data_IF_669050202133
#
_entry.id   IF_669050202133
#
_cell.length_a   1.000
_cell.length_b   1.000
_cell.length_c   1.000
_cell.angle_alpha   90.00
_cell.angle_beta   90.00
_cell.angle_gamma   90.00
#
_symmetry.space_group_name_H-M   'P 1'
#
loop_
_entity.id
_entity.type
_entity.pdbx_description
1 polymer ?
#
# COMPACT_ATOMS: atom_id res chain seq x y z
N UNK A 1 10.63 24.97 -7.48
CA UNK A 1 8.88 24.73 -6.48
C UNK A 1 8.01 24.96 -7.18
N UNK A 2 8.30 26.61 -7.90
CA UNK A 2 7.22 27.43 -8.68
C UNK A 2 6.83 27.06 -9.78
N UNK A 3 7.82 26.32 -10.78
CA UNK A 3 7.34 25.43 -12.07
C UNK A 3 6.92 24.30 -12.14
N UNK A 4 7.54 23.09 -10.84
CA UNK A 4 6.71 21.84 -10.01
C UNK A 4 5.25 22.18 -9.73
N UNK A 5 4.99 23.30 -9.43
CA UNK A 5 3.53 23.68 -8.86
C UNK A 5 2.62 23.93 -10.22
N UNK A 6 3.23 24.60 -10.69
CA UNK A 6 2.60 24.95 -12.13
C UNK A 6 2.21 23.91 -12.98
N UNK A 7 3.38 22.85 -13.18
CA UNK A 7 2.82 21.80 -13.99
C UNK A 7 1.76 20.37 -13.01
N UNK A 8 2.35 20.32 -11.93
CA UNK A 8 1.40 19.63 -11.12
C UNK A 8 -0.10 20.37 -11.16
N UNK A 9 -0.38 21.53 -10.86
CA UNK A 9 -1.86 22.16 -11.58
C UNK A 9 -2.35 21.94 -13.02
N UNK A 10 -1.54 22.25 -13.67
CA UNK A 10 -1.76 21.74 -15.09
C UNK A 10 -2.37 19.92 -15.35
N UNK A 11 -1.72 19.52 -15.20
CA UNK A 11 -1.27 17.98 -14.72
C UNK A 11 -3.34 17.46 -13.87
N UNK A 12 -3.80 18.23 -12.91
CA UNK A 12 -4.95 17.97 -12.19
C UNK A 12 -6.22 18.75 -13.14
N UNK A 13 -5.77 19.54 -14.37
CA UNK A 13 -6.60 19.74 -15.36
C UNK A 13 -6.95 19.19 -16.69
N UNK A 14 -5.68 18.33 -16.97
CA UNK A 14 -5.59 17.28 -17.66
C UNK A 14 -6.26 15.98 -17.15
N UNK A 15 -6.21 15.59 -16.22
CA UNK A 15 -6.92 14.32 -15.32
C UNK A 15 -8.30 14.24 -15.48
N UNK A 16 -8.34 12.69 -16.42
CA UNK A 16 -10.14 12.13 -16.26
C UNK A 16 -10.06 11.34 -15.35
N UNK A 17 -11.51 11.31 -14.46
CA UNK A 17 -11.77 10.75 -13.40
C UNK A 17 -12.12 9.22 -13.96
N UNK A 18 -11.53 8.05 -13.49
CA UNK A 18 -11.72 6.33 -13.83
C UNK A 18 -12.91 6.03 -13.41
N UNK A 19 -13.20 6.50 -11.90
CA UNK A 19 -14.67 5.83 -11.54
C UNK A 19 -14.89 4.80 -11.37
N UNK A 20 -15.68 3.56 -11.47
CA UNK A 20 -16.14 2.89 -11.69
C UNK A 20 -16.07 2.43 -12.88
N UNK A 21 -15.36 2.86 -13.86
CA UNK A 21 -15.67 2.28 -15.08
C UNK A 21 -14.50 0.98 -15.46
N UNK A 22 -15.31 -0.19 -15.53
CA UNK A 22 -14.14 -1.44 -15.73
C UNK A 22 -13.43 -1.49 -16.83
N UNK A 23 -13.77 -0.91 -17.35
CA UNK A 23 -12.76 -1.22 -18.75
C UNK A 23 -12.09 -0.24 -18.61
N UNK A 24 -11.78 0.82 -18.35
CA UNK A 24 -10.91 2.24 -17.84
C UNK A 24 -9.66 1.43 -16.71
N UNK A 25 -10.66 0.68 -15.98
CA UNK A 25 -9.77 0.15 -14.46
C UNK A 25 -9.05 -1.14 -15.31
N UNK A 26 -9.32 -1.99 -16.23
CA UNK A 26 -8.48 -3.17 -16.82
C UNK A 26 -7.51 -2.57 -17.80
N UNK A 27 -7.89 -1.26 -18.54
CA UNK A 27 -6.75 -0.66 -19.18
C UNK A 27 -5.69 -0.48 -18.54
N UNK A 28 -5.84 0.28 -17.41
CA UNK A 28 -4.52 0.67 -16.60
C UNK A 28 -4.19 -0.63 -15.78
N UNK A 29 -4.77 -1.92 -15.25
CA UNK A 29 -4.18 -2.35 -14.68
C UNK A 29 -3.15 -3.63 -15.81
N UNK A 30 -4.28 -3.68 -17.20
CA UNK A 30 -2.89 -4.33 -18.17
C UNK A 30 -2.04 -3.76 -18.68
N UNK A 31 -1.70 -2.63 -18.40
CA UNK A 31 -0.56 -1.44 -19.11
C UNK A 31 0.24 -1.73 -17.45
N UNK A 32 -0.64 -1.66 -16.42
CA UNK A 32 0.98 -1.49 -15.43
C UNK A 32 1.55 -3.07 -15.56
N UNK A 33 1.18 -3.93 -15.70
CA UNK A 33 1.27 -5.27 -15.52
C UNK A 33 1.82 -5.74 -16.95
N UNK A 34 2.48 -5.09 -17.43
CA UNK A 34 3.27 -5.55 -18.84
C UNK A 34 2.09 -5.23 -20.18
N UNK A 35 1.42 -5.28 -20.37
CA UNK A 35 0.23 -4.96 -21.55
C UNK A 35 -0.31 -7.05 -21.02
N UNK A 36 -0.14 -7.25 -19.58
CA UNK A 36 -1.15 -8.62 -19.53
C UNK A 36 -2.61 -8.46 -19.22
N UNK A 37 -3.50 -8.68 -20.12
CA UNK A 37 -4.85 -8.72 -20.42
C UNK A 37 -5.33 -9.36 -19.15
N UNK A 38 -4.81 -10.66 -19.40
CA UNK A 38 -5.92 -11.44 -17.65
C UNK A 38 -5.58 -10.96 -16.78
N UNK A 39 -4.13 -10.66 -16.20
CA UNK A 39 -3.84 -9.51 -14.88
C UNK A 39 -4.69 -8.64 -15.04
N UNK A 40 -5.11 -7.71 -16.25
CA UNK A 40 -6.19 -6.18 -16.00
C UNK A 40 -7.68 -6.58 -15.76
N UNK A 41 -7.98 -8.06 -16.37
CA UNK A 41 -9.42 -8.54 -16.30
C UNK A 41 -9.48 -8.68 -14.66
N UNK A 42 -8.28 -9.17 -13.99
CA UNK A 42 -8.58 -9.97 -12.77
C UNK A 42 -8.80 -9.04 -11.41
N UNK A 43 -8.02 -7.61 -11.56
CA UNK A 43 -8.17 -6.82 -11.13
C UNK A 43 -9.02 -5.58 -10.69
N UNK A 44 -10.14 -5.73 -12.46
CA UNK A 44 -11.14 -5.16 -12.90
C UNK A 44 -12.16 -5.67 -11.95
N UNK A 45 -12.01 -7.10 -12.29
CA UNK A 45 -13.53 -8.22 -11.56
C UNK A 45 -13.11 -8.11 -10.14
N UNK A 46 -11.63 -7.39 -9.29
CA UNK A 46 -11.77 -7.33 -7.73
C UNK A 46 -12.30 -6.21 -7.68
N UNK A 47 -11.91 -4.88 -8.07
CA UNK A 47 -12.58 -3.65 -7.93
C UNK A 47 -14.28 -3.99 -8.08
N UNK A 48 -14.70 -4.69 -9.57
CA UNK A 48 -16.18 -4.75 -9.17
C UNK A 48 -17.07 -5.38 -8.24
N UNK A 49 -16.40 -6.44 -7.44
CA UNK A 49 -16.48 -7.26 -6.34
C UNK A 49 -16.48 -6.21 -4.97
N UNK A 50 -15.66 -5.68 -5.02
CA UNK A 50 -15.31 -4.75 -3.20
C UNK A 50 -15.99 -3.10 -3.57
N UNK A 51 -16.10 -3.04 -4.44
CA UNK A 51 -16.08 -1.46 -5.07
C UNK A 51 -15.03 -0.60 -4.68
N UNK A 52 -14.75 0.78 -5.04
CA UNK A 52 -13.73 1.73 -5.28
C UNK A 52 -13.27 1.98 -3.74
N UNK A 53 -14.25 1.56 -2.72
CA UNK A 53 -12.97 1.79 -1.31
C UNK A 53 -12.94 0.54 -0.47
N UNK A 54 -12.96 -0.52 -1.55
CA UNK A 54 -13.16 -1.87 -1.06
C UNK A 54 -11.51 -2.55 -1.15
N UNK A 55 -11.28 -3.28 -0.10
CA UNK A 55 -9.67 -3.85 -0.25
C UNK A 55 -9.45 -4.72 -0.83
N UNK A 56 -8.30 -4.63 -1.55
CA UNK A 56 -8.22 -5.72 -2.56
C UNK A 56 -6.73 -6.01 -1.76
N UNK A 57 -6.41 -7.40 -1.71
CA UNK A 57 -4.74 -7.73 -1.08
C UNK A 57 -4.37 -8.70 -2.91
N UNK A 58 -3.05 -9.13 -2.42
CA UNK A 58 -2.50 -10.28 -3.55
C UNK A 58 -1.91 -11.30 -2.68
N UNK A 59 -2.24 -12.45 -2.78
CA UNK A 59 -1.91 -13.92 -2.04
C UNK A 59 -1.21 -14.71 -3.34
N UNK A 60 -0.31 -15.92 -2.38
CA UNK A 60 0.36 -17.03 -3.33
C UNK A 60 -1.01 -18.03 -3.18
N UNK A 61 -1.34 -18.44 -4.39
CA UNK A 61 -2.17 -19.35 -4.53
C UNK A 61 -1.55 -21.27 -4.16
N UNK A 62 -1.89 -21.65 -3.98
CA UNK A 62 -1.56 -23.57 -3.48
C UNK A 62 -1.20 -24.21 -4.81
N UNK A 63 -1.94 -23.50 -5.84
CA UNK A 63 -1.69 -24.10 -7.26
C UNK A 63 -1.01 -23.12 -8.27
N UNK A 64 -1.33 -22.99 -9.63
CA UNK A 64 -0.99 -22.64 -11.00
C UNK A 64 -2.24 -21.89 -11.70
N UNK A 65 -2.77 -22.02 -11.45
CA UNK A 65 -3.81 -20.62 -10.94
C UNK A 65 -4.33 -19.44 -10.57
N UNK A 66 -4.67 -18.59 -11.36
CA UNK A 66 -4.67 -17.43 -10.76
C UNK A 66 -6.37 -17.27 -10.49
N UNK A 67 -6.28 -16.00 -9.48
CA UNK A 67 -7.89 -15.91 -9.91
C UNK A 67 -8.18 -15.34 -8.52
N UNK A 68 -9.33 -14.48 -8.44
CA UNK A 68 -10.06 -13.58 -7.16
C UNK A 68 -11.42 -14.20 -6.19
N UNK A 69 -11.21 -14.38 -4.91
CA UNK A 69 -11.91 -14.46 -4.52
C UNK A 69 -12.34 -13.45 -3.26
N UNK A 70 -13.11 -13.41 -2.81
CA UNK A 70 -13.81 -12.35 -1.54
C UNK A 70 -13.85 -12.97 0.18
N UNK A 71 -12.84 -12.77 0.38
CA UNK A 71 -13.52 -13.44 2.14
C UNK A 71 -13.59 -12.16 3.20
N UNK A 72 -14.49 -13.07 4.08
CA UNK A 72 -14.79 -11.94 5.43
C UNK A 72 -13.04 -11.20 5.70
N UNK A 73 -12.98 -9.82 6.17
CA UNK A 73 -11.77 -9.17 6.01
C UNK A 73 -12.17 -7.63 6.10
N UNK A 74 -11.58 -6.84 6.83
CA UNK A 74 -11.66 -5.24 7.27
C UNK A 74 -10.05 -4.85 7.04
N UNK A 75 -10.15 -3.61 6.44
CA UNK A 75 -9.34 -2.46 6.73
C UNK A 75 -9.39 -1.38 7.63
N UNK A 76 -8.49 -0.86 8.33
CA UNK A 76 -8.24 0.03 9.10
C UNK A 76 -7.22 0.75 9.03
N UNK A 77 -7.53 2.41 9.25
CA UNK A 77 -6.37 3.01 9.13
C UNK A 77 -5.66 3.65 10.99
N UNK A 78 -4.71 2.64 10.79
CA UNK A 78 -4.07 2.68 12.00
C UNK A 78 -2.66 1.55 11.88
N UNK A 79 -1.71 2.22 11.52
CA UNK A 79 -0.19 1.44 11.01
C UNK A 79 0.55 1.17 12.31
N UNK A 80 1.22 -0.06 12.07
CA UNK A 80 2.52 -0.10 13.27
C UNK A 80 2.69 1.03 14.10
N UNK A 81 2.96 0.89 15.66
CA UNK A 81 3.00 1.85 16.42
C UNK A 81 4.89 2.11 16.53
N UNK A 82 5.60 0.65 15.52
CA UNK A 82 7.32 0.69 15.81
C UNK A 82 7.60 0.26 14.38
N UNK A 83 8.18 0.96 13.95
CA UNK A 83 9.01 0.35 12.36
C UNK A 83 9.61 -1.00 12.74
N UNK A 84 9.82 -1.20 13.94
CA UNK A 84 10.41 -2.17 14.85
C UNK A 84 9.63 -3.51 14.44
N UNK A 85 8.72 -3.67 14.45
CA UNK A 85 7.59 -4.16 13.93
C UNK A 85 7.43 -5.33 12.71
N UNK A 86 8.36 -4.51 11.82
CA UNK A 86 8.29 -4.68 10.14
C UNK A 86 9.33 -6.03 9.97
N UNK A 87 8.37 -6.53 9.31
CA UNK A 87 8.64 -8.25 8.86
C UNK A 87 9.16 -8.40 7.44
N UNK A 88 8.76 -7.29 6.55
CA UNK A 88 8.99 -6.74 5.11
C UNK A 88 9.84 -5.78 4.90
N UNK A 89 11.22 -5.75 5.14
CA UNK A 89 11.81 -4.39 5.09
C UNK A 89 11.52 -3.77 3.34
N UNK A 90 11.53 -4.36 2.41
CA UNK A 90 11.18 -4.00 0.97
C UNK A 90 9.97 -3.56 1.10
N UNK A 91 8.73 -3.59 1.33
CA UNK A 91 7.64 -3.27 1.62
C UNK A 91 7.34 -2.50 2.85
N UNK A 92 8.22 -2.36 4.03
CA UNK A 92 7.68 -1.59 4.90
C UNK A 92 6.88 -2.54 5.52
N UNK A 93 6.66 -3.26 5.70
CA UNK A 93 5.53 -4.22 6.09
C UNK A 93 5.96 -4.82 7.40
N UNK A 94 5.03 -5.62 8.24
CA UNK A 94 4.66 -6.50 9.25
C UNK A 94 3.33 -7.11 8.64
N UNK A 95 3.67 -8.60 8.62
CA UNK A 95 3.35 -9.30 7.87
C UNK A 95 3.06 -10.40 9.09
N UNK A 96 1.84 -11.11 9.63
CA UNK A 96 1.61 -11.97 10.33
C UNK A 96 0.63 -12.74 9.79
N UNK A 97 0.91 -14.36 10.01
CA UNK A 97 0.33 -15.41 9.25
C UNK A 97 -0.48 -16.27 10.42
N UNK A 98 -1.47 -16.62 10.06
CA UNK A 98 -2.54 -17.17 11.40
C UNK A 98 -2.04 -16.66 12.73
N UNK A 99 -2.17 -15.19 12.73
CA UNK A 99 -2.27 -14.88 13.78
C UNK A 99 -3.06 -14.65 14.94
N UNK A 100 -2.68 -15.01 16.86
CA UNK A 100 -4.01 -14.49 17.62
C UNK A 100 -3.81 -13.18 17.50
N UNK A 101 -5.14 -12.53 17.77
CA UNK A 101 -5.32 -11.23 17.62
C UNK A 101 -5.78 -10.49 19.04
N UNK A 102 -5.74 -9.59 19.50
CA UNK A 102 -5.73 -9.41 21.23
C UNK A 102 -6.40 -7.80 20.79
N UNK A 103 -7.87 -7.95 21.33
CA UNK A 103 -8.51 -6.60 21.79
C UNK A 103 -8.77 -5.93 22.86
N UNK A 104 -7.91 -4.57 22.91
CA UNK A 104 -8.33 -4.54 24.20
C UNK A 104 -8.75 -2.89 24.37
N UNK A 105 -9.79 -2.42 25.00
CA UNK A 105 -10.59 -0.91 24.92
C UNK A 105 -9.32 0.22 25.64
N UNK A 106 -8.46 -0.14 26.69
CA UNK A 106 -8.01 0.52 26.98
C UNK A 106 -5.89 1.24 26.55
N UNK A 107 -5.36 1.70 27.06
CA UNK A 107 -4.04 1.61 26.62
C UNK A 107 -3.05 0.66 27.37
N UNK A 108 -2.12 0.12 27.14
CA UNK A 108 -1.02 -0.83 27.79
C UNK A 108 0.02 -0.29 27.97
N UNK A 109 0.56 0.03 29.07
CA UNK A 109 2.03 0.95 29.46
C UNK A 109 2.62 -0.27 30.08
N UNK A 110 2.24 -1.47 30.72
CA UNK A 110 2.51 -2.16 32.01
C UNK A 110 2.92 -3.29 31.10
N UNK A 111 4.06 -4.05 30.82
CA UNK A 111 4.46 -5.60 30.52
C UNK A 111 3.94 -6.38 31.26
N UNK A 112 3.56 -5.79 32.70
CA UNK A 112 3.34 -7.64 33.73
C UNK A 112 1.99 -7.44 33.19
N UNK A 113 0.97 -6.91 33.10
CA UNK A 113 -0.46 -7.22 32.42
C UNK A 113 -0.70 -8.38 31.88
N UNK A 114 0.10 -7.87 30.65
CA UNK A 114 0.41 -8.74 28.76
C UNK A 114 1.23 -10.48 29.43
N UNK A 115 1.68 -10.32 30.32
CA UNK A 115 2.41 -11.62 30.54
C UNK A 115 1.37 -12.47 30.53
N UNK A 116 0.31 -12.85 30.94
CA UNK A 116 -0.69 -13.95 31.23
C UNK A 116 -1.25 -14.21 29.86
N UNK A 117 -1.13 -12.82 28.98
CA UNK A 117 -1.31 -13.44 26.98
C UNK A 117 0.22 -13.71 26.56
N UNK A 118 0.64 -13.27 26.85
CA UNK A 118 1.82 -13.52 26.37
C UNK A 118 3.18 -14.56 26.21
N UNK A 119 2.66 -15.54 27.45
CA UNK A 119 3.26 -16.45 27.93
C UNK A 119 2.63 -17.36 26.96
N UNK A 120 1.59 -18.19 26.92
CA UNK A 120 1.12 -19.02 26.33
C UNK A 120 0.26 -18.46 24.76
N UNK A 121 0.85 -17.37 24.12
CA UNK A 121 1.01 -17.14 22.80
C UNK A 121 2.35 -17.55 22.21
N UNK A 122 3.25 -17.45 23.08
CA UNK A 122 4.91 -17.30 22.54
C UNK A 122 5.35 -19.21 22.84
N UNK A 123 4.41 -19.36 23.88
CA UNK A 123 4.46 -21.43 23.90
C UNK A 123 3.63 -21.60 22.68
N UNK A 124 2.98 -21.58 21.71
CA UNK A 124 2.00 -21.66 20.74
C UNK A 124 2.86 -21.92 19.66
N UNK A 125 4.11 -20.61 19.44
CA UNK A 125 4.49 -20.22 18.37
C UNK A 125 4.50 -19.54 17.18
N UNK A 126 2.99 -19.13 17.22
CA UNK A 126 1.53 -18.31 16.62
C UNK A 126 1.99 -16.85 16.81
N UNK A 127 1.85 -15.86 15.36
CA UNK A 127 2.29 -14.77 16.05
C UNK A 127 0.81 -13.38 16.66
N UNK A 128 1.15 -12.75 17.52
CA UNK A 128 -0.03 -12.28 18.48
C UNK A 128 -0.02 -10.09 17.22
N UNK A 129 -0.94 -10.50 16.95
CA UNK A 129 -1.64 -8.37 16.69
C UNK A 129 -2.20 -8.08 18.44
N UNK A 130 -1.54 -7.06 18.81
CA UNK A 130 -2.06 -6.52 19.90
C UNK A 130 -2.96 -5.14 19.33
N UNK A 131 -4.17 -5.38 19.09
CA UNK A 131 -5.49 -3.44 19.21
C UNK A 131 -5.56 -2.95 20.15
N UNK A 132 -5.30 -2.15 20.93
CA UNK A 132 -5.11 -1.13 22.27
C UNK A 132 -5.64 0.20 21.70
N UNK A 133 -5.97 0.72 22.52
CA UNK A 133 -5.94 2.34 22.32
C UNK A 133 -4.54 3.14 22.54
N UNK A 134 -3.86 2.20 23.20
CA UNK A 134 -2.21 2.83 22.59
C UNK A 134 -1.82 1.52 23.49
N UNK A 135 -0.33 1.77 22.85
CA UNK A 135 0.64 0.60 23.85
C UNK A 135 1.68 1.45 23.78
N UNK A 136 2.55 1.93 24.72
CA UNK A 136 3.87 2.72 24.82
C UNK A 136 4.42 2.23 25.97
N UNK A 137 4.87 3.41 26.58
CA UNK A 137 6.32 3.34 27.38
C UNK A 137 7.44 1.55 28.02
N UNK A 138 7.27 1.21 29.11
CA UNK A 138 7.83 -0.28 29.10
C UNK A 138 7.07 -1.17 28.28
N UNK A 139 5.74 -1.40 27.95
CA UNK A 139 5.13 -2.24 27.29
C UNK A 139 5.65 -2.26 25.48
N UNK A 140 5.82 -1.08 25.11
CA UNK A 140 6.13 -1.27 23.98
C UNK A 140 7.36 -1.31 23.80
N UNK A 141 8.41 -0.76 24.43
CA UNK A 141 10.26 -1.53 24.33
C UNK A 141 10.04 -2.57 24.20
N UNK A 142 9.42 -3.31 25.66
CA UNK A 142 9.94 -4.54 25.85
C UNK A 142 9.15 -5.24 24.89
N UNK A 143 8.23 -5.34 24.36
CA UNK A 143 7.65 -6.00 23.23
C UNK A 143 8.43 -6.52 21.79
N UNK A 144 8.97 -4.91 21.47
CA UNK A 144 9.97 -4.62 20.61
C UNK A 144 11.39 -5.57 20.60
N UNK A 145 11.98 -4.87 22.17
CA UNK A 145 13.16 -6.28 22.39
C UNK A 145 12.98 -7.57 21.95
N UNK A 146 12.01 -8.03 22.35
CA UNK A 146 11.36 -9.35 22.50
C UNK A 146 11.18 -10.05 20.65
N UNK A 147 10.46 -9.19 20.25
CA UNK A 147 10.47 -9.27 18.71
C UNK A 147 12.00 -9.13 17.96
N UNK A 148 12.86 -8.36 18.36
CA UNK A 148 14.16 -8.54 17.69
C UNK A 148 15.01 -9.31 17.97
N UNK A 149 14.88 -10.36 19.09
CA UNK A 149 15.43 -11.05 19.86
C UNK A 149 14.95 -12.72 19.03
N UNK A 150 13.50 -12.43 18.48
CA UNK A 150 13.04 -13.36 17.54
C UNK A 150 12.41 -14.28 18.85
N UNK A 151 12.12 -14.06 20.39
CA UNK A 151 11.28 -14.49 20.96
C UNK A 151 9.95 -14.21 20.78
N UNK A 152 9.44 -13.59 20.45
CA UNK A 152 8.32 -13.07 20.16
C UNK A 152 7.41 -12.75 18.63
N UNK A 153 6.92 -12.88 17.76
CA UNK A 153 6.28 -12.67 16.94
C UNK A 153 5.61 -11.80 17.33
N UNK A 154 5.40 -10.81 17.16
CA UNK A 154 4.56 -9.59 17.30
C UNK A 154 4.51 -8.16 16.89
N UNK A 155 3.27 -8.03 16.52
CA UNK A 155 3.13 -6.48 16.19
C UNK A 155 1.86 -5.67 17.34
N UNK A 156 2.14 -4.33 16.96
CA UNK A 156 1.01 -3.65 18.09
C UNK A 156 0.50 -2.13 16.99
N UNK A 157 -0.91 -2.11 17.21
CA UNK A 157 -1.56 -0.83 16.39
C UNK A 157 -2.40 -0.33 17.34
N UNK A 158 -2.70 0.80 17.20
CA UNK A 158 -3.96 2.05 17.82
C UNK A 158 -5.30 1.27 17.24
N UNK A 159 -6.06 1.16 18.43
CA UNK A 159 -7.64 1.07 17.74
C UNK A 159 -8.06 1.98 16.74
N UNK A 160 -8.86 1.42 16.20
CA UNK A 160 -9.30 2.63 14.87
C UNK A 160 -10.54 3.63 15.52
N UNK A 161 -10.68 4.77 15.97
CA UNK A 161 -11.97 5.45 16.09
C UNK A 161 -11.02 6.32 17.52
N UNK A 162 -12.39 6.62 18.19
CA UNK A 162 -12.26 7.72 19.41
C UNK A 162 -13.35 7.17 20.70
N UNK A 163 -13.29 7.08 21.79
CA UNK A 163 -14.64 7.41 22.57
C UNK A 163 -15.30 5.85 22.23
N UNK A 164 -16.63 6.19 21.98
CA UNK A 164 -17.64 4.99 22.21
C UNK A 164 -17.30 4.78 19.98
N UNK A 165 -17.11 5.34 19.18
CA UNK A 165 -16.58 4.59 18.25
C UNK A 165 -15.19 3.57 18.59
N UNK A 166 -14.34 4.09 18.96
CA UNK A 166 -13.36 2.85 19.11
C UNK A 166 -14.04 1.54 20.15
N UNK A 167 -14.69 1.69 20.62
CA UNK A 167 -15.76 0.62 21.13
C UNK A 167 -16.19 -0.35 20.45
N UNK A 168 -17.09 0.70 19.65
CA UNK A 168 -17.93 0.12 18.29
C UNK A 168 -17.09 -0.61 17.44
N UNK A 169 -15.77 -0.06 17.11
CA UNK A 169 -15.13 -0.83 16.03
C UNK A 169 -14.07 -1.85 16.41
N UNK A 170 -13.93 -1.60 17.72
CA UNK A 170 -13.30 -3.46 18.67
C UNK A 170 -14.14 -4.29 18.30
N UNK A 171 -15.46 -4.15 18.37
CA UNK A 171 -16.26 -4.80 18.36
C UNK A 171 -16.55 -5.76 17.31
N UNK A 172 -16.89 -4.41 16.33
CA UNK A 172 -16.81 -5.18 14.69
C UNK A 172 -15.50 -5.88 14.71
N UNK A 173 -14.16 -5.68 14.99
CA UNK A 173 -13.16 -6.95 14.64
C UNK A 173 -13.29 -7.53 15.54
N UNK A 174 -13.94 -7.56 17.05
CA UNK A 174 -14.22 -9.23 17.41
C UNK A 174 -15.04 -9.88 16.62
N UNK A 175 -16.48 -9.36 16.53
CA UNK A 175 -17.41 -10.38 15.54
C UNK A 175 -16.60 -10.67 14.12
N UNK A 176 -15.78 -10.80 13.44
CA UNK A 176 -14.53 -10.53 12.49
C UNK A 176 -13.89 -11.96 12.52
N UNK A 177 -13.22 -11.48 13.75
CA UNK A 177 -12.05 -12.16 14.19
C UNK A 177 -12.27 -13.74 15.12
N UNK A 178 -13.74 -13.44 15.63
CA UNK A 178 -14.03 -14.65 16.39
C UNK A 178 -13.53 -14.55 17.87
N UNK A 179 -12.76 -13.12 18.32
CA UNK A 179 -12.47 -12.52 19.59
C UNK A 179 -13.20 -12.15 20.41
N UNK A 180 -12.69 -11.61 21.71
CA UNK A 180 -13.53 -10.47 22.77
C UNK A 180 -12.76 -9.61 23.06
N UNK A 181 -13.66 -8.65 22.87
CA UNK A 181 -13.11 -7.04 23.27
C UNK A 181 -12.66 -7.42 25.00
N UNK A 182 -11.78 -7.04 25.27
CA UNK A 182 -11.29 -7.40 26.90
C UNK A 182 -11.20 -5.93 27.42
N UNK A 183 -12.34 -5.56 28.04
CA UNK A 183 -12.63 -4.01 28.79
C UNK A 183 -13.30 -4.60 30.03
N UNK A 184 -12.72 -3.23 30.99
CA UNK A 184 -13.06 -3.86 32.65
C UNK A 184 -14.35 -3.14 32.81
N UNK A 185 -15.09 -2.63 32.02
CA UNK A 185 -17.02 -2.54 31.94
C UNK A 185 -17.73 -3.59 31.72
N UNK A 186 -16.84 -4.53 30.79
CA UNK A 186 -17.34 -5.78 30.69
C UNK A 186 -16.77 -7.00 31.52
N UNK A 187 -15.93 -6.82 33.30
CA UNK A 187 -15.75 -7.44 33.88
C UNK A 187 -14.57 -8.43 33.26
N UNK A 188 -13.60 -7.98 31.75
CA UNK A 188 -12.66 -8.43 31.80
C UNK A 188 -11.34 -7.67 31.81
N UNK A 189 -10.19 -8.39 32.32
CA UNK A 189 -8.98 -7.93 32.33
C UNK A 189 -7.87 -8.78 31.92
N UNK A 190 -7.23 -7.72 31.43
CA UNK A 190 -5.88 -8.89 30.65
C UNK A 190 -5.02 -9.42 31.26
N UNK A 191 -5.11 -9.32 32.45
CA UNK A 191 -4.80 -10.64 34.07
C UNK A 191 -5.42 -12.11 33.35
N UNK A 192 -6.51 -11.68 33.39
CA UNK A 192 -7.16 -12.26 33.41
C UNK A 192 -7.84 -13.74 31.94
N UNK A 193 -7.19 -12.50 31.11
CA UNK A 193 -7.58 -12.94 29.60
C UNK A 193 -6.69 -14.08 29.18
N UNK A 194 -7.38 -15.06 28.57
CA UNK A 194 -6.96 -16.56 28.12
C UNK A 194 -6.90 -16.30 26.27
N UNK A 195 -6.40 -17.57 25.72
CA UNK A 195 -6.12 -17.74 24.58
C UNK A 195 -7.80 -17.98 23.59
N UNK A 196 -8.30 -18.45 24.71
CA UNK A 196 -9.85 -18.70 24.02
C UNK A 196 -10.52 -17.25 23.42
N UNK A 197 -10.03 -16.13 24.33
CA UNK A 197 -10.59 -15.16 24.19
C UNK A 197 -9.86 -13.99 23.01
N UNK A 198 -9.20 -14.81 22.14
CA UNK A 198 -8.47 -13.71 21.14
C UNK A 198 -9.00 -14.34 20.28
N UNK A 199 -8.89 -13.43 19.31
CA UNK A 199 -9.52 -13.62 17.67
C UNK A 199 -8.49 -14.22 16.78
N UNK A 200 -8.40 -14.87 15.91
CA UNK A 200 -7.69 -15.10 14.44
C UNK A 200 -8.02 -14.61 13.22
N UNK A 201 -6.67 -14.85 12.28
CA UNK A 201 -7.70 -14.52 11.13
C UNK A 201 -6.35 -15.33 10.31
N UNK A 202 -6.45 -15.53 8.96
CA UNK A 202 -5.49 -16.10 7.83
C UNK A 202 -4.32 -15.53 8.08
N UNK A 203 -4.54 -14.11 7.83
CA UNK A 203 -3.21 -13.43 7.63
C UNK A 203 -3.84 -11.65 8.39
N UNK A 204 -2.86 -10.52 8.90
CA UNK A 204 -2.90 -9.43 9.16
C UNK A 204 -1.49 -8.95 8.48
N UNK A 205 -1.69 -7.85 7.48
CA UNK A 205 -1.15 -7.23 6.91
C UNK A 205 -0.79 -5.65 7.24
N UNK A 206 0.11 -5.20 7.86
CA UNK A 206 0.39 -3.97 8.51
C UNK A 206 1.06 -2.72 7.91
N UNK A 207 0.48 -1.61 7.44
CA UNK A 207 1.93 -1.08 6.89
C UNK A 207 1.95 0.42 8.28
N UNK A 208 3.10 1.36 7.34
CA UNK A 208 2.62 2.79 8.56
C UNK A 208 1.21 2.82 8.50
N UNK A 209 0.42 3.20 7.95
CA UNK A 209 -0.82 3.76 7.97
C UNK A 209 -2.10 2.89 8.13
N UNK A 210 -2.10 1.61 7.84
CA UNK A 210 -3.33 0.87 7.51
C UNK A 210 -2.61 -0.85 8.38
N UNK A 211 -3.87 -1.27 8.69
CA UNK A 211 -4.04 -2.37 9.14
C UNK A 211 -4.91 -3.28 8.44
N UNK A 212 -5.02 -4.61 7.34
CA UNK A 212 -5.56 -5.15 6.86
C UNK A 212 -5.70 -6.60 7.66
N UNK A 213 -6.66 -7.07 7.54
CA UNK A 213 -7.13 -8.20 8.20
C UNK A 213 -7.89 -9.13 7.43
N UNK A 214 -7.67 -10.21 6.83
CA UNK A 214 -7.44 -11.16 5.80
C UNK A 214 -8.36 -12.62 6.52
N UNK A 215 -9.43 -12.80 6.16
CA UNK A 215 -10.06 -14.21 6.54
C UNK A 215 -9.95 -14.36 7.75
N UNK A 216 -11.22 -13.21 8.45
CA UNK A 216 -11.25 -13.66 10.74
C UNK A 216 -12.22 -14.68 10.19
N UNK A 217 -11.44 -15.17 11.54
CA UNK A 217 -12.00 -16.56 11.90
C UNK A 217 -13.92 -16.44 12.65
N UNK A 218 -14.12 -15.27 12.55
CA UNK A 218 -15.71 -14.84 12.88
C UNK A 218 -16.79 -15.42 12.38
N UNK A 219 -17.51 -16.42 13.31
CA UNK A 219 -18.80 -16.39 12.42
C UNK A 219 -19.69 -15.36 11.43
N UNK A 220 -19.85 -16.14 10.27
CA UNK A 220 -20.62 -15.31 9.05
C UNK A 220 -21.99 -15.26 9.62
N UNK A 221 -22.45 -15.86 10.12
CA UNK A 221 -23.90 -15.41 10.93
C UNK A 221 -24.26 -14.21 11.82
N UNK A 222 -23.09 -13.88 12.88
CA UNK A 222 -22.53 -12.99 13.69
C UNK A 222 -22.13 -11.82 12.72
N UNK A 223 -21.63 -11.83 12.06
CA UNK A 223 -20.91 -10.64 11.15
C UNK A 223 -22.12 -10.18 10.28
N UNK A 224 -22.71 -11.46 9.81
CA UNK A 224 -24.41 -10.50 8.84
C UNK A 224 -25.44 -9.84 10.07
N UNK A 225 -25.49 -10.51 11.04
CA UNK A 225 -26.67 -10.07 11.94
C UNK A 225 -25.60 -8.35 12.56
N UNK A 226 -24.42 -8.28 12.82
CA UNK A 226 -23.61 -6.80 12.86
C UNK A 226 -24.18 -6.11 11.85
N UNK A 227 -23.61 -6.16 10.37
CA UNK A 227 -23.95 -5.75 9.20
C UNK A 227 -25.71 -5.19 9.34
N UNK A 228 -26.50 -6.02 9.72
CA UNK A 228 -27.66 -5.42 9.81
C UNK A 228 -28.65 -4.73 11.17
N UNK A 229 -27.77 -4.86 12.07
CA UNK A 229 -27.44 -3.91 13.55
C UNK A 229 -27.08 -2.76 12.87
N UNK A 230 -26.02 -2.14 12.30
CA UNK A 230 -25.43 -1.18 11.97
C UNK A 230 -26.72 -0.26 10.85
N UNK A 231 -26.99 -1.10 9.76
CA UNK A 231 -28.04 -0.64 8.86
C UNK A 231 -29.34 -0.53 9.84
N UNK A 232 -29.61 -0.55 10.85
CA UNK A 232 -30.75 -0.24 11.22
C UNK A 232 -30.43 0.96 12.13
N UNK A 233 -29.14 0.70 12.68
CA UNK A 233 -28.71 2.50 13.51
C UNK A 233 -29.02 3.91 12.81
N UNK A 234 -28.45 3.17 11.12
CA UNK A 234 -28.24 3.82 10.21
C UNK A 234 -29.78 4.48 9.59
N UNK A 235 -30.83 4.13 9.68
CA UNK A 235 -32.05 3.94 9.68
C UNK A 235 -32.62 4.91 10.56
N UNK A 236 -32.08 4.90 12.16
CA UNK A 236 -32.90 5.58 12.77
C UNK A 236 -32.15 7.01 13.61
N UNK A 237 -30.72 7.35 12.97
CA UNK A 237 -30.23 8.41 13.27
C UNK A 237 -30.56 9.44 12.63
N UNK A 238 -31.25 10.58 13.31
CA UNK A 238 -30.96 12.01 12.68
C UNK A 238 -29.49 12.62 11.99
N UNK A 239 -28.83 12.46 12.48
CA UNK A 239 -27.26 13.10 12.45
C UNK A 239 -27.06 12.46 11.31
N UNK A 240 -26.41 13.27 10.10
CA UNK A 240 -26.22 13.19 9.12
C UNK A 240 -24.57 12.72 9.24
N UNK A 241 -23.81 13.53 10.33
CA UNK A 241 -22.31 13.10 11.08
C UNK A 241 -22.42 11.51 10.97
N UNK A 242 -23.22 10.80 12.31
CA UNK A 242 -22.80 10.03 12.66
C UNK A 242 -23.51 8.59 11.30
N UNK A 243 -24.41 9.14 10.45
CA UNK A 243 -24.91 8.25 9.14
C UNK A 243 -23.91 7.65 8.64
N UNK A 244 -22.65 9.24 7.98
CA UNK A 244 -22.03 8.85 7.37
C UNK A 244 -20.79 8.14 8.20
N UNK A 245 -20.61 8.11 9.39
CA UNK A 245 -19.71 6.96 10.34
C UNK A 245 -20.36 5.34 10.03
N UNK A 246 -21.43 5.86 10.66
CA UNK A 246 -21.77 4.50 10.43
C UNK A 246 -21.79 3.78 8.99
N UNK A 247 -22.20 4.32 7.60
CA UNK A 247 -21.99 4.05 6.44
C UNK A 247 -20.54 3.72 6.07
N UNK A 248 -19.57 4.42 6.88
CA UNK A 248 -17.71 3.96 7.27
C UNK A 248 -17.87 2.09 7.47
N UNK A 249 -18.45 2.40 8.98
CA UNK A 249 -17.94 1.12 9.43
C UNK A 249 -18.75 -0.37 8.67
N UNK A 250 -19.87 0.48 7.95
CA UNK A 250 -20.79 -0.53 7.58
C UNK A 250 -20.06 -1.54 5.97
N UNK A 251 -19.59 0.00 4.91
CA UNK A 251 -18.81 -0.93 4.44
C UNK A 251 -17.39 -1.50 4.11
N UNK A 252 -16.49 -0.96 5.65
CA UNK A 252 -15.41 -1.55 6.16
C UNK A 252 -15.82 -3.03 6.26
N UNK A 253 -16.97 -3.60 7.41
CA UNK A 253 -16.89 -5.07 7.62
C UNK A 253 -18.16 -5.65 6.84
N UNK A 254 -18.63 -5.00 5.27
CA UNK A 254 -19.34 -5.92 4.49
C UNK A 254 -18.93 -6.13 3.67
N UNK A 255 -18.16 -4.85 2.96
CA UNK A 255 -17.88 -4.81 1.95
C UNK A 255 -16.37 -6.72 1.69
N UNK A 256 -16.07 -6.92 2.98
CA UNK A 256 -14.39 -7.87 3.22
C UNK A 256 -13.45 -7.46 2.36
N UNK A 257 -12.81 -8.50 2.03
CA UNK A 257 -11.91 -8.54 1.36
C UNK A 257 -11.65 -8.85 -0.19
N UNK A 258 -11.23 -8.46 -1.17
CA UNK A 258 -11.32 -8.93 -2.20
C UNK A 258 -9.35 -9.63 -2.00
N UNK A 259 -8.90 -10.97 -2.07
CA UNK A 259 -7.82 -11.49 -2.57
C UNK A 259 -7.51 -11.95 -3.82
N UNK A 260 -6.64 -11.47 -4.43
CA UNK A 260 -6.33 -11.93 -5.92
C UNK A 260 -4.79 -12.88 -5.48
N UNK A 261 -5.26 -14.37 -5.41
CA UNK A 261 -4.42 -15.65 -5.72
C UNK A 261 -3.93 -15.66 -6.57
N UNK A 262 -2.60 -15.37 -6.53
CA UNK A 262 -1.31 -15.31 -7.82
C UNK A 262 -0.38 -16.86 -7.83
N UNK A 263 -1.04 -17.96 -9.29
CA UNK A 263 -0.49 -19.18 -9.34
C UNK A 263 0.33 -19.19 -10.44
N UNK A 264 1.59 -19.98 -9.94
CA UNK A 264 2.80 -20.14 -11.07
C UNK A 264 2.97 -21.31 -10.79
N UNK A 265 4.03 -22.20 -11.88
CA UNK A 265 4.70 -23.33 -11.81
C UNK A 265 6.15 -23.47 -11.51
N UNK A 266 6.42 -22.40 -10.99
CA UNK A 266 7.65 -22.43 -10.25
C UNK A 266 7.57 -21.45 -8.81
N UNK A 267 8.36 -21.11 -8.07
CA UNK A 267 8.89 -20.31 -6.97
C UNK A 267 8.81 -18.68 -7.77
N UNK A 268 10.26 -18.48 -8.67
CA UNK A 268 10.80 -17.29 -9.23
C UNK A 268 9.59 -16.91 -9.92
N UNK A 269 8.84 -17.44 -11.11
CA UNK A 269 7.59 -17.53 -11.54
C UNK A 269 7.20 -16.83 -10.70
N UNK A 270 6.15 -17.63 -9.82
CA UNK A 270 5.09 -16.81 -8.55
C UNK A 270 5.77 -15.45 -7.96
N UNK A 271 6.91 -15.05 -8.09
CA UNK A 271 7.43 -13.74 -6.92
C UNK A 271 7.17 -13.14 -7.70
N UNK A 272 7.78 -13.25 -9.36
CA UNK A 272 7.71 -12.47 -10.53
C UNK A 272 6.04 -11.68 -11.08
N UNK A 273 5.34 -12.56 -11.02
CA UNK A 273 4.06 -12.53 -11.53
C UNK A 273 3.50 -12.13 -9.82
N UNK A 274 3.15 -12.40 -8.77
CA UNK A 274 3.01 -11.88 -7.81
C UNK A 274 3.50 -9.65 -7.51
N UNK A 275 4.91 -9.60 -7.67
CA UNK A 275 5.09 -8.35 -7.50
C UNK A 275 4.41 -7.25 -9.12
N UNK A 276 4.39 -8.04 -10.10
CA UNK A 276 3.66 -7.44 -11.34
C UNK A 276 2.17 -7.06 -11.18
N UNK A 277 1.41 -8.20 -10.44
CA UNK A 277 -0.25 -8.14 -9.53
C UNK A 277 -0.17 -6.75 -9.03
N UNK A 278 0.92 -7.24 -7.50
CA UNK A 278 1.12 -5.93 -6.87
C UNK A 278 1.23 -4.23 -7.63
N UNK A 279 2.09 -4.43 -8.29
CA UNK A 279 2.33 -2.83 -9.23
C UNK A 279 1.22 -2.32 -9.90
N UNK A 280 0.69 -3.26 -10.58
CA UNK A 280 -0.45 -3.10 -11.60
C UNK A 280 -2.25 -2.56 -10.31
N UNK A 281 -2.00 -3.40 -9.12
CA UNK A 281 -2.80 -3.20 -7.85
C UNK A 281 -2.44 -1.26 -7.42
N UNK A 282 -1.44 -0.87 -7.15
CA UNK A 282 -1.13 0.18 -7.10
C UNK A 282 -1.58 1.48 -8.20
N UNK A 283 -1.07 1.39 -8.99
CA UNK A 283 -1.35 1.85 -10.39
C UNK A 283 -2.49 2.14 -10.35
N UNK A 284 -3.62 1.45 -10.37
CA UNK A 284 -4.71 1.24 -10.44
C UNK A 284 -5.58 1.91 -9.34
N UNK A 285 -4.89 1.98 -8.04
CA UNK A 285 -5.70 2.57 -6.75
C UNK A 285 -5.36 4.54 -7.29
N UNK A 286 -3.79 4.10 -7.57
CA UNK A 286 -3.56 5.33 -7.78
C UNK A 286 -4.59 6.24 -8.79
N UNK A 287 -4.96 5.45 -10.32
CA UNK A 287 -5.97 6.13 -11.08
C UNK A 287 -6.92 6.56 -10.52
N UNK A 288 -7.61 5.43 -9.70
CA UNK A 288 -9.09 5.56 -9.20
C UNK A 288 -9.11 6.82 -8.25
N UNK A 289 -7.88 6.81 -7.50
CA UNK A 289 -8.10 8.30 -6.67
C UNK A 289 -7.97 9.67 -7.17
N UNK A 290 -7.27 9.97 -8.13
CA UNK A 290 -6.42 10.48 -9.00
C UNK A 290 -7.17 10.64 -10.06
N UNK A 291 -7.10 10.03 -11.06
CA UNK A 291 -7.54 9.92 -12.55
C UNK A 291 -6.56 9.56 -13.13
N UNK A 292 -6.78 9.68 -14.31
CA UNK A 292 -5.75 9.14 -15.34
C UNK A 292 -5.09 10.60 -16.34
N UNK A 293 -4.39 10.23 -16.75
CA UNK A 293 -3.71 11.11 -18.15
C UNK A 293 -2.86 10.73 -18.88
N UNK A 294 -2.85 11.04 -20.13
CA UNK A 294 -2.24 10.67 -21.18
C UNK A 294 -0.62 9.96 -20.89
N UNK A 295 -0.99 9.02 -21.83
CA UNK A 295 0.57 8.00 -21.06
C UNK A 295 2.02 8.18 -21.90
N UNK A 296 3.09 7.64 -22.22
CA UNK A 296 4.28 7.61 -22.40
C UNK A 296 4.65 8.85 -22.75
N UNK A 297 4.69 9.89 -21.25
CA UNK A 297 5.52 10.71 -21.29
C UNK A 297 4.60 12.05 -21.82
N UNK A 298 3.49 12.19 -22.14
CA UNK A 298 2.82 13.15 -23.38
C UNK A 298 2.13 14.12 -22.23
N UNK A 299 1.76 13.91 -21.26
CA UNK A 299 0.94 14.48 -19.92
C UNK A 299 1.93 15.67 -19.72
N UNK A 300 3.52 15.03 -19.06
CA UNK A 300 4.52 15.92 -18.56
C UNK A 300 4.66 17.11 -19.76
N UNK A 301 4.78 16.40 -21.01
CA UNK A 301 5.29 17.63 -22.15
C UNK A 301 4.12 18.48 -22.75
N UNK A 302 2.81 18.16 -22.09
CA UNK A 302 1.88 19.46 -22.74
C UNK A 302 2.21 19.98 -21.10
N UNK A 303 1.93 19.69 -20.45
CA UNK A 303 2.16 20.47 -19.16
C UNK A 303 3.32 21.44 -19.01
N UNK A 304 4.16 21.48 -19.62
CA UNK A 304 5.46 21.91 -19.73
C UNK A 304 4.86 23.03 -20.47
N UNK A 305 3.43 23.61 -21.43
CA UNK A 305 3.41 24.91 -22.30
C UNK A 305 3.28 26.13 -21.02
N UNK A 306 2.79 25.64 -19.52
CA UNK A 306 2.38 26.40 -18.65
C UNK A 306 3.65 27.32 -18.42
N UNK A 307 4.67 26.85 -18.27
CA UNK A 307 6.17 27.32 -17.86
C UNK A 307 6.28 28.72 -18.51
N UNK A 308 6.25 28.51 -20.04
CA UNK A 308 6.34 29.73 -20.66
C UNK A 308 5.48 30.80 -20.12
N UNK A 309 4.53 30.87 -18.94
CA UNK A 309 3.67 31.86 -19.03
C UNK A 309 3.68 32.47 -17.06
N UNK A 310 4.80 31.71 -17.02
CA UNK A 310 5.55 32.07 -15.50
C UNK A 310 6.64 33.28 -15.46
N UNK A 311 6.84 33.93 -14.72
CA UNK A 311 7.30 35.40 -14.24
C UNK A 311 8.38 34.61 -12.93
N UNK A 312 9.45 34.87 -13.89
CA UNK A 312 10.52 34.50 -12.92
C UNK A 312 11.01 36.32 -11.80
N UNK A 313 11.51 36.38 -10.42
CA UNK A 313 11.40 36.93 -10.06
C UNK A 313 13.15 37.63 -10.34
N UNK A 314 13.70 36.67 -10.19
CA UNK A 314 15.34 36.70 -10.91
C UNK A 314 16.14 36.12 -11.94
N UNK A 315 17.45 36.14 -12.33
CA UNK A 315 18.24 35.36 -13.09
C UNK A 315 18.47 33.78 -12.70
N UNK A 316 18.13 33.20 -11.47
CA UNK A 316 18.56 32.48 -11.12
C UNK A 316 16.96 31.31 -11.11
N UNK A 317 15.87 32.15 -10.36
CA UNK A 317 14.57 31.53 -10.87
C UNK A 317 14.18 31.37 -11.91
N UNK A 318 14.44 31.79 -13.66
CA UNK A 318 14.37 31.91 -14.66
C UNK A 318 15.39 30.58 -14.76
N UNK A 319 16.38 30.46 -14.47
CA UNK A 319 17.38 29.07 -14.51
C UNK A 319 17.03 27.82 -14.14
N UNK A 320 16.01 28.08 -13.03
CA UNK A 320 15.43 27.10 -12.21
C UNK A 320 13.99 26.45 -13.45
N UNK A 321 13.53 27.48 -13.73
CA UNK A 321 12.31 26.62 -14.61
C UNK A 321 12.75 26.29 -15.76
N UNK A 322 13.88 26.59 -15.98
CA UNK A 322 14.58 26.14 -17.56
C UNK A 322 14.53 24.86 -17.38
N UNK A 323 15.59 24.67 -16.49
CA UNK A 323 15.54 22.77 -15.78
C UNK A 323 14.67 22.16 -16.26
N UNK A 324 13.71 22.11 -15.30
CA UNK A 324 12.07 21.72 -14.86
C UNK A 324 11.83 21.68 -16.29
N UNK A 325 11.60 22.93 -17.15
CA UNK A 325 11.20 22.91 -18.31
C UNK A 325 12.08 21.67 -19.62
N UNK A 326 13.34 21.44 -19.42
CA UNK A 326 14.04 20.39 -19.76
C UNK A 326 13.91 19.05 -19.68
N UNK A 327 13.58 18.93 -18.34
CA UNK A 327 13.40 17.77 -17.08
C UNK A 327 12.22 16.78 -17.88
N UNK A 328 11.26 17.80 -17.82
CA UNK A 328 9.78 17.14 -18.58
C UNK A 328 9.90 16.44 -19.36
N UNK A 329 10.59 16.80 -20.11
CA UNK A 329 10.80 16.18 -21.54
C UNK A 329 11.56 14.70 -21.72
N UNK A 330 12.56 14.22 -20.62
CA UNK A 330 13.09 13.06 -20.10
C UNK A 330 12.18 11.59 -20.12
N UNK A 331 11.02 11.80 -20.04
CA UNK A 331 10.11 10.45 -19.73
C UNK A 331 10.19 9.85 -21.61
N UNK A 332 9.21 10.86 -21.82
CA UNK A 332 8.97 10.95 -23.52
C UNK A 332 10.54 10.32 -24.10
N UNK A 333 11.19 11.41 -24.16
CA UNK A 333 12.37 11.10 -24.83
C UNK A 333 12.98 9.99 -24.67
N UNK A 334 13.35 9.13 -23.38
CA UNK A 334 13.74 7.95 -22.93
C UNK A 334 12.90 6.47 -23.51
N UNK A 335 11.87 6.73 -23.53
CA UNK A 335 10.96 5.85 -23.94
C UNK A 335 11.39 5.89 -25.23
N UNK A 336 11.01 6.67 -26.54
CA UNK A 336 12.01 6.48 -27.50
C UNK A 336 13.09 6.03 -27.81
N UNK A 337 14.32 6.36 -26.81
CA UNK A 337 15.70 5.92 -27.30
C UNK A 337 15.93 4.64 -26.82
N UNK A 338 15.02 4.26 -25.90
CA UNK A 338 14.78 2.88 -25.52
C UNK A 338 14.05 1.73 -26.24
N UNK A 339 13.47 2.67 -27.50
CA UNK A 339 13.20 2.00 -28.69
C UNK A 339 13.98 1.90 -29.92
N UNK A 340 15.21 2.29 -29.78
CA UNK A 340 16.29 2.39 -30.57
C UNK A 340 16.13 3.83 -31.55
N UNK A 341 15.29 4.40 -31.41
CA UNK A 341 14.58 5.67 -32.47
C UNK A 341 15.56 7.34 -31.51
N UNK A 342 15.19 8.29 -32.49
CA UNK A 342 16.06 9.30 -31.93
C UNK A 342 14.62 10.73 -31.42
N UNK A 343 15.18 10.64 -29.83
CA UNK A 343 14.12 10.65 -29.52
C UNK A 343 13.72 12.44 -29.30
N UNK A 344 14.93 13.32 -29.85
CA UNK A 344 14.54 14.64 -30.04
C UNK A 344 13.64 14.83 -30.76
N UNK A 345 13.30 14.15 -32.41
CA UNK A 345 12.68 13.94 -33.06
C UNK A 345 10.95 13.70 -32.95
N UNK A 346 11.10 12.69 -32.32
CA UNK A 346 9.75 12.48 -31.80
C UNK A 346 9.25 13.05 -30.28
N UNK A 347 9.98 13.90 -29.52
CA UNK A 347 9.48 14.94 -28.70
C UNK A 347 9.23 16.54 -29.33
N UNK A 348 10.14 16.81 -30.39
CA UNK A 348 9.53 17.85 -31.26
C UNK A 348 8.42 17.55 -32.39
N UNK A 349 8.22 16.34 -32.91
CA UNK A 349 6.24 16.25 -33.27
C UNK A 349 5.53 15.99 -32.49
N UNK A 350 5.57 15.46 -31.09
CA UNK A 350 4.54 15.22 -30.36
C UNK A 350 4.62 16.65 -29.80
N UNK A 351 5.42 17.91 -29.31
CA UNK A 351 5.29 19.01 -28.78
C UNK A 351 4.76 19.62 -29.40
N UNK A 352 4.71 19.98 -31.28
CA UNK A 352 3.78 20.80 -31.86
C UNK A 352 2.24 20.51 -32.16
N UNK A 353 2.23 19.26 -31.71
CA UNK A 353 0.72 18.95 -32.02
C UNK A 353 -0.02 19.20 -30.62
N UNK A 354 -1.43 18.82 -30.56
CA UNK A 354 -2.17 19.20 -29.70
C UNK A 354 -3.09 17.80 -28.19
N UNK A 355 -3.63 18.31 -27.67
CA UNK A 355 -4.32 17.33 -26.98
C UNK A 355 -3.31 16.21 -26.32
N UNK A 356 -4.08 14.94 -26.43
CA UNK A 356 -3.88 13.71 -26.05
C UNK A 356 -2.76 12.98 -27.33
N UNK A 357 -2.84 13.46 -28.35
CA UNK A 357 -1.10 13.19 -29.39
C UNK A 357 -0.24 12.49 -29.42
N UNK A 358 0.14 11.41 -29.11
CA UNK A 358 1.74 11.10 -28.61
C UNK A 358 2.36 9.70 -29.55
N UNK A 359 3.05 9.21 -28.91
CA UNK A 359 3.74 8.15 -29.61
C UNK A 359 3.84 6.87 -29.08
N UNK A 360 3.53 5.99 -29.94
CA UNK A 360 2.95 4.61 -29.62
C UNK A 360 4.56 4.17 -29.73
N UNK A 361 5.32 3.72 -28.73
CA UNK A 361 6.44 3.27 -28.79
C UNK A 361 6.63 1.52 -29.28
N UNK A 362 5.33 1.02 -28.89
CA UNK A 362 5.07 -0.52 -29.43
C UNK A 362 4.83 -0.89 -31.10
N UNK A 363 3.97 0.33 -31.75
CA UNK A 363 3.45 -0.18 -32.64
C UNK A 363 4.40 1.01 -33.71
N UNK A 364 5.32 2.15 -33.32
CA UNK A 364 6.13 2.94 -33.92
C UNK A 364 4.90 3.64 -34.76
N UNK A 365 3.81 3.75 -33.98
CA UNK A 365 2.67 4.85 -34.81
C UNK A 365 2.50 6.47 -33.73
N UNK A 366 1.95 7.06 -34.41
CA UNK A 366 1.34 8.57 -33.94
C UNK A 366 0.13 8.41 -33.55
N UNK A 367 -0.75 8.28 -32.20
CA UNK A 367 -1.70 7.83 -32.10
C UNK A 367 -2.26 9.10 -30.85
N UNK A 368 -3.79 9.21 -30.48
CA UNK A 368 -4.17 9.67 -29.36
C UNK A 368 -3.79 8.52 -28.45
N UNK A 369 -3.12 8.72 -27.50
CA UNK A 369 -2.81 8.09 -26.32
C UNK A 369 -3.97 7.18 -25.38
N UNK A 370 -4.75 8.04 -25.47
CA UNK A 370 -6.01 8.14 -24.27
C UNK A 370 -6.80 7.31 -25.35
N UNK A 371 -6.93 7.39 -26.36
CA UNK A 371 -7.79 5.91 -27.09
C UNK A 371 -6.83 5.05 -27.95
N UNK A 372 -6.07 5.15 -27.61
CA UNK A 372 -4.74 3.82 -27.72
C UNK A 372 -5.08 2.95 -26.46
N UNK A 373 -5.46 3.63 -25.51
CA UNK A 373 -5.33 3.05 -24.18
C UNK A 373 -4.00 3.24 -23.00
N UNK A 374 -2.78 4.36 -23.69
CA UNK A 374 -2.12 4.52 -23.25
C UNK A 374 -1.95 5.68 -22.37
N UNK A 375 -2.15 4.76 -20.66
CA UNK A 375 -2.45 6.21 -20.04
C UNK A 375 -1.63 6.09 -18.76
N UNK A 376 -1.03 6.63 -18.25
CA UNK A 376 -1.01 7.05 -16.87
C UNK A 376 -1.77 7.64 -15.36
N UNK A 377 -1.37 6.71 -14.41
CA UNK A 377 -2.28 7.57 -12.94
C UNK A 377 -1.63 8.87 -13.31
N UNK A 378 -2.45 9.81 -13.11
CA UNK A 378 -2.00 11.22 -12.44
C UNK A 378 -1.39 11.02 -11.23
N UNK A 379 -1.70 10.49 -10.28
CA UNK A 379 -0.87 10.55 -8.62
C UNK A 379 0.92 10.03 -9.28
N UNK A 380 0.80 9.14 -9.92
CA UNK A 380 2.36 7.97 -10.15
C UNK A 380 2.76 9.81 -11.41
N UNK A 381 2.38 10.54 -11.71
CA UNK A 381 3.32 11.20 -12.82
C UNK A 381 3.67 12.47 -12.00
N UNK A 382 2.72 13.07 -10.79
CA UNK A 382 2.84 14.15 -10.00
C UNK A 382 3.66 13.69 -8.77
N UNK A 383 3.76 12.42 -8.13
CA UNK A 383 4.62 12.39 -7.31
C UNK A 383 6.33 11.68 -7.62
N UNK A 384 6.22 11.64 -9.28
CA UNK A 384 7.46 11.90 -9.48
C UNK A 384 7.97 12.75 -9.79
N UNK A 385 7.65 13.75 -10.50
CA UNK A 385 8.16 15.19 -10.87
C UNK A 385 8.37 15.60 -9.03
N UNK A 386 7.75 16.16 -8.10
CA UNK A 386 7.20 15.93 -6.53
C UNK A 386 8.43 15.77 -6.19
N UNK A 387 9.06 14.26 -5.86
CA UNK A 387 9.90 14.08 -5.48
C UNK A 387 11.73 14.05 -6.20
N UNK A 388 11.40 13.81 -7.37
CA UNK A 388 12.58 14.44 -8.26
C UNK A 388 13.07 15.71 -7.98
N UNK A 389 11.64 16.91 -7.67
CA UNK A 389 12.47 18.03 -7.23
C UNK A 389 12.67 18.53 -6.29
N UNK A 390 11.97 17.91 -5.24
CA UNK A 390 12.47 17.89 -3.93
C UNK A 390 14.20 17.04 -3.49
N UNK A 391 14.20 16.11 -4.51
CA UNK A 391 15.61 15.25 -4.08
C UNK A 391 16.82 16.60 -4.16
N UNK A 392 16.64 16.67 -6.03
CA UNK A 392 17.17 17.58 -6.99
C UNK A 392 17.60 19.24 -6.06
N UNK A 393 16.54 19.27 -5.26
CA UNK A 393 16.76 21.16 -5.01
C UNK A 393 17.53 20.69 -3.57
N UNK A 394 17.49 19.77 -2.90
CA UNK A 394 18.33 19.53 -1.43
C UNK A 394 19.99 18.95 -2.12
N UNK A 395 20.30 18.32 -3.35
CA UNK A 395 21.32 18.13 -3.88
C UNK A 395 21.93 19.40 -4.21
N UNK A 396 21.31 20.42 -5.12
CA UNK A 396 21.72 21.61 -5.23
C UNK A 396 21.94 22.51 -4.19
N UNK A 397 21.76 22.55 -3.10
CA UNK A 397 21.61 23.27 -1.81
C UNK A 397 22.83 22.75 -0.93
N UNK A 398 23.18 21.51 -1.14
CA UNK A 398 24.08 20.74 -0.38
C UNK A 398 25.60 20.72 -0.50
N UNK A 399 26.48 21.42 0.27
CA UNK A 399 28.05 21.57 -0.19
C UNK A 399 29.03 20.24 0.03
N UNK A 400 28.32 19.12 0.69
CA UNK A 400 28.90 17.80 0.94
C UNK A 400 28.04 16.91 1.41
N UNK A 401 28.48 15.10 0.64
CA UNK A 401 27.21 14.28 1.24
C UNK A 401 28.60 13.47 1.11
N UNK A 402 28.03 12.98 3.02
CA UNK A 402 28.73 11.30 3.46
C UNK A 402 27.94 10.44 2.98
N UNK A 403 28.27 9.37 2.43
CA UNK A 403 27.72 8.26 1.90
C UNK A 403 28.63 6.85 3.02
N UNK A 404 27.75 5.45 2.83
CA UNK A 404 28.69 4.69 3.13
C UNK A 404 29.54 3.99 2.03
N UNK A 405 30.64 3.67 2.09
CA UNK A 405 31.37 2.55 1.26
C UNK A 405 30.83 1.45 0.82
N UNK A 406 30.50 1.16 0.25
CA UNK A 406 30.33 -0.47 -0.29
C UNK A 406 31.44 -1.21 0.18
N UNK A 407 31.24 -2.07 1.37
CA UNK A 407 32.49 -2.90 1.60
C UNK A 407 32.16 -3.95 0.29
N UNK A 408 33.11 -3.72 -0.69
CA UNK A 408 33.21 -5.02 -1.38
C UNK A 408 33.53 -6.48 -0.62
N UNK A 409 32.89 -7.16 -0.83
CA UNK A 409 32.84 -8.59 0.14
C UNK A 409 34.17 -9.19 -0.63
N UNK A 410 35.42 -9.07 0.24
CA UNK A 410 36.30 -9.80 -0.15
C UNK A 410 35.83 -11.21 -0.18
N UNK A 411 36.25 -12.02 -0.56
CA UNK A 411 35.73 -13.56 -0.93
C UNK A 411 35.99 -14.09 0.29
N UNK A 412 35.54 -14.65 0.89
CA UNK A 412 35.85 -15.53 2.02
C UNK A 412 36.56 -16.17 2.18
N UNK A 413 38.14 -16.38 2.06
CA UNK A 413 39.08 -17.43 2.25
C UNK A 413 38.51 -18.07 3.17
N UNK A 414 37.87 -19.14 2.92
CA UNK A 414 38.15 -20.46 4.34
C UNK A 414 39.64 -20.54 5.05
N UNK A 415 39.98 -20.53 6.13
CA UNK A 415 40.91 -20.91 6.39
C UNK A 415 41.37 -21.82 6.48
N UNK A 416 41.75 -23.38 5.51
CA UNK A 416 42.05 -24.68 5.39
C UNK A 416 42.98 -25.00 6.99
N UNK A 417 42.00 -26.16 7.52
CA UNK A 417 42.72 -25.84 8.89
C UNK A 417 43.49 -27.08 9.23
N UNK A 418 44.52 -26.64 10.03
CA UNK A 418 45.69 -27.24 10.51
C UNK A 418 45.87 -28.47 10.54
N UNK A 419 46.46 -29.11 10.23
CA UNK A 419 46.45 -30.63 10.33
C UNK A 419 47.32 -31.10 12.11
N UNK A 420 46.31 -31.78 12.48
CA UNK A 420 47.25 -32.37 14.04
C UNK A 420 48.87 -33.32 13.85
N UNK A 421 49.71 -32.94 14.27
CA UNK A 421 50.80 -33.88 14.86
C UNK A 421 50.34 -35.04 15.45
N UNK A 422 50.68 -35.96 14.75
CA UNK A 422 50.47 -37.34 15.79
C UNK A 422 51.69 -37.46 17.00
N UNK A 423 50.84 -37.86 18.17
CA UNK A 423 51.70 -38.41 19.15
C UNK A 423 51.63 -40.29 19.12
N UNK A 424 52.79 -40.44 19.50
CA UNK A 424 53.52 -42.11 19.50
C UNK A 424 52.56 -42.85 20.74
#
# INVERSE_FOLDING_TARGET
>A
DKAVEAIVADLAKQAKVVGSDSEKIKQIASISANNDEVIGELIATAFAKVGKEGVITVEEAKGTETFVDVVEGMQFDRGYLSPYFVTNPEKMEAELENPFILLYDKKVSSLKELLPVLEPVAQSGKPLLIIAEDVDGEALSTLVVNKLRGALKIAAVKAPGFGDRRKAMLEDIAILTGGTVISEERGYTLENTTIDMLGTANRVTIDKDNTTIVNGAGDTELIKNRVNQIKGQMETTTSDYDKEKLQERLAKLAGGVAVLYVGAASEVEMKEKKDRVDDALHATRAAVEEGIVAGGGVALLRAKTVLSTLKADNADEATGIQIVSRAVEAPLRTIVENAGLEGSVVVAKVAEATGDFGYNAKTDEYTDMLKAGIIDPKKVTRVALENAASVSGMILTTECALIDIKEENAGGGMPMGGGMPGMM
#
